data_IF_202061968471
#
_entry.id   IF_202061968471
#
_cell.length_a   1.000
_cell.length_b   1.000
_cell.length_c   1.000
_cell.angle_alpha   90.00
_cell.angle_beta   90.00
_cell.angle_gamma   90.00
#
_symmetry.space_group_name_H-M   'P 1'
#
loop_
_entity.id
_entity.type
_entity.pdbx_description
1 polymer ?
#
# COMPACT_ATOMS: atom_id res chain seq x y z
N UNK A 1 -21.62 -54.80 51.25
CA UNK A 1 -21.50 -55.38 49.46
C UNK A 1 -22.44 -53.82 48.94
N UNK A 2 -21.60 -53.06 48.21
CA UNK A 2 -21.54 -51.98 47.31
C UNK A 2 -22.87 -51.55 46.78
N UNK A 3 -23.33 -50.27 46.77
CA UNK A 3 -23.89 -49.66 45.67
C UNK A 3 -24.56 -48.57 46.26
N UNK A 4 -23.76 -47.23 45.67
CA UNK A 4 -23.66 -46.71 44.32
C UNK A 4 -24.34 -45.13 44.59
N UNK A 5 -23.69 -44.23 45.04
CA UNK A 5 -24.24 -42.96 44.65
C UNK A 5 -24.13 -42.69 43.46
N UNK A 6 -24.54 -42.14 42.54
CA UNK A 6 -24.81 -41.43 41.28
C UNK A 6 -24.86 -40.08 41.47
N UNK A 7 -23.91 -39.86 41.13
CA UNK A 7 -23.35 -38.09 40.84
C UNK A 7 -23.72 -37.83 39.48
N UNK A 8 -24.79 -37.07 39.39
CA UNK A 8 -25.29 -36.66 37.52
C UNK A 8 -23.91 -35.27 37.24
N UNK A 9 -23.68 -35.83 36.65
CA UNK A 9 -22.33 -34.57 36.43
C UNK A 9 -23.10 -33.88 35.48
N UNK A 10 -23.53 -32.60 35.54
CA UNK A 10 -24.28 -31.91 34.39
C UNK A 10 -23.17 -30.84 33.36
N UNK A 11 -22.38 -31.56 32.84
CA UNK A 11 -21.12 -31.00 32.34
C UNK A 11 -21.92 -30.11 30.89
N UNK A 12 -22.04 -28.59 31.19
CA UNK A 12 -22.63 -27.79 29.99
C UNK A 12 -21.43 -27.00 29.83
N UNK A 13 -20.90 -27.93 28.93
CA UNK A 13 -20.20 -27.23 27.80
C UNK A 13 -20.48 -25.89 27.31
N UNK A 14 -19.61 -24.59 28.05
CA UNK A 14 -20.05 -23.34 27.33
C UNK A 14 -19.27 -23.29 25.83
N UNK A 15 -20.85 -23.35 24.67
CA UNK A 15 -19.90 -23.56 24.04
C UNK A 15 -19.95 -21.47 23.64
N UNK A 16 -18.63 -21.27 23.47
CA UNK A 16 -18.42 -19.87 23.32
C UNK A 16 -18.48 -19.59 21.88
N UNK A 17 -19.29 -19.00 21.41
CA UNK A 17 -18.96 -18.47 20.06
C UNK A 17 -17.84 -17.88 19.64
N UNK A 18 -16.72 -18.84 18.68
CA UNK A 18 -15.47 -18.64 18.33
C UNK A 18 -16.25 -17.66 17.27
N UNK A 19 -15.70 -16.38 17.57
CA UNK A 19 -16.47 -15.12 16.80
C UNK A 19 -15.21 -14.91 16.04
N UNK A 20 -15.10 -15.39 14.74
CA UNK A 20 -13.94 -15.18 13.93
C UNK A 20 -14.14 -13.50 13.46
N UNK A 21 -13.31 -13.42 13.21
CA UNK A 21 -12.59 -11.36 13.19
C UNK A 21 -13.53 -11.32 11.60
N UNK A 22 -14.47 -9.72 11.67
CA UNK A 22 -14.67 -9.79 10.39
C UNK A 22 -14.19 -9.06 9.75
N UNK A 23 -13.88 -8.78 8.26
CA UNK A 23 -12.70 -8.35 7.49
C UNK A 23 -12.34 -6.84 7.78
N UNK A 24 -13.68 -6.30 8.28
CA UNK A 24 -13.85 -4.58 8.08
C UNK A 24 -13.12 -4.73 9.71
N UNK A 25 -12.91 -5.83 11.13
CA UNK A 25 -12.38 -5.67 12.51
C UNK A 25 -11.20 -5.71 11.97
N UNK A 26 -10.52 -6.40 11.35
CA UNK A 26 -9.22 -7.03 10.98
C UNK A 26 -8.79 -5.61 10.14
N UNK A 27 -8.90 -4.85 9.09
CA UNK A 27 -8.62 -3.55 8.79
C UNK A 27 -8.99 -2.76 9.81
N UNK A 28 -9.88 -2.70 10.45
CA UNK A 28 -10.04 -1.51 11.45
C UNK A 28 -8.97 -1.49 12.52
N UNK A 29 -8.23 -2.63 13.03
CA UNK A 29 -7.60 -2.96 14.21
C UNK A 29 -6.24 -2.47 13.22
N UNK A 30 -5.61 -3.28 11.73
CA UNK A 30 -4.74 -2.85 11.16
C UNK A 30 -4.35 -1.43 11.41
N UNK A 31 -5.65 -0.39 10.59
CA UNK A 31 -5.06 1.19 10.82
C UNK A 31 -5.20 1.35 12.00
N UNK A 32 -5.52 1.25 13.18
CA UNK A 32 -5.53 1.32 14.48
C UNK A 32 -3.64 1.26 15.04
N UNK A 33 -3.12 0.48 14.30
CA UNK A 33 -2.34 -0.40 14.83
C UNK A 33 -1.11 0.40 14.32
N UNK A 34 -1.11 1.10 12.97
CA UNK A 34 -0.49 2.08 12.32
C UNK A 34 -0.72 3.35 12.71
N UNK A 35 -1.06 3.94 13.92
CA UNK A 35 -1.25 5.18 14.78
C UNK A 35 -2.67 5.58 14.10
N UNK A 36 -3.37 5.19 13.34
CA UNK A 36 -5.40 5.72 13.12
C UNK A 36 -5.27 6.99 12.29
N UNK A 37 -6.45 6.95 11.81
CA UNK A 37 -6.60 7.84 10.73
C UNK A 37 -5.80 9.09 10.83
N UNK A 38 -6.11 9.82 12.59
CA UNK A 38 -5.89 11.27 12.53
C UNK A 38 -4.11 11.30 12.61
N UNK A 39 -3.27 10.01 12.65
CA UNK A 39 -1.95 10.23 12.87
C UNK A 39 -1.69 10.45 10.69
N UNK A 40 -2.26 9.45 10.31
CA UNK A 40 -1.63 8.92 9.37
C UNK A 40 -2.54 10.42 8.36
N UNK A 41 -3.62 10.99 8.47
CA UNK A 41 -4.07 12.43 8.24
C UNK A 41 -2.73 13.30 7.91
N UNK A 42 -2.49 13.60 8.86
CA UNK A 42 -1.03 14.64 9.21
C UNK A 42 0.24 14.41 8.24
N UNK A 43 0.23 12.96 7.85
CA UNK A 43 1.59 12.89 7.03
C UNK A 43 1.27 13.08 5.74
N UNK A 44 1.79 14.27 4.72
CA UNK A 44 1.39 14.98 3.99
C UNK A 44 2.37 15.15 2.71
N UNK A 45 3.49 14.58 2.90
CA UNK A 45 4.74 14.52 1.88
C UNK A 45 5.40 13.31 2.40
N UNK A 46 6.33 12.65 1.54
CA UNK A 46 7.67 11.59 1.65
C UNK A 46 8.71 12.08 1.00
N UNK A 47 9.71 11.76 1.40
CA UNK A 47 10.53 11.76 0.54
C UNK A 47 11.55 10.07 0.22
N UNK A 48 11.60 10.07 -0.88
CA UNK A 48 12.04 8.37 -0.91
C UNK A 48 13.81 8.46 -1.67
N UNK A 49 14.87 8.02 -0.89
CA UNK A 49 15.84 8.38 -1.14
C UNK A 49 16.58 7.09 -1.53
N UNK A 50 16.72 6.89 -2.98
CA UNK A 50 17.65 5.22 -3.09
C UNK A 50 18.33 5.50 -4.42
N UNK A 51 19.17 4.16 -4.41
CA UNK A 51 20.47 4.02 -5.36
C UNK A 51 19.99 2.96 -6.90
N UNK A 52 19.85 3.07 -7.96
CA UNK A 52 19.40 2.53 -9.03
C UNK A 52 19.92 2.60 -9.78
N UNK A 53 20.25 0.82 -10.33
CA UNK A 53 20.95 0.46 -11.42
C UNK A 53 20.49 0.98 -12.73
N UNK A 54 21.57 1.77 -13.79
CA UNK A 54 21.31 1.93 -14.74
C UNK A 54 22.06 2.28 -15.18
N UNK A 55 22.03 1.20 -16.95
CA UNK A 55 23.29 0.93 -18.05
C UNK A 55 24.75 0.10 -17.14
N UNK A 56 24.25 -0.28 -16.24
CA UNK A 56 25.24 -0.84 -15.46
C UNK A 56 26.00 -0.67 -14.34
N UNK A 57 25.86 1.12 -14.40
CA UNK A 57 26.43 2.11 -13.13
C UNK A 57 24.86 2.53 -12.79
N UNK A 58 25.71 2.61 -11.08
CA UNK A 58 24.28 2.95 -9.68
C UNK A 58 24.42 4.47 -10.11
N UNK A 59 23.06 5.02 -9.88
CA UNK A 59 22.57 6.36 -10.36
C UNK A 59 21.47 6.86 -9.15
N UNK A 60 21.96 8.09 -7.90
CA UNK A 60 21.09 7.95 -7.13
C UNK A 60 19.96 8.47 -7.00
N UNK A 61 18.75 8.61 -6.69
CA UNK A 61 17.84 8.97 -7.22
C UNK A 61 16.68 9.28 -5.78
N UNK A 62 16.50 10.48 -5.91
CA UNK A 62 15.36 11.25 -4.87
C UNK A 62 13.83 11.36 -5.17
N UNK A 63 13.19 10.58 -4.43
CA UNK A 63 11.61 10.94 -5.10
C UNK A 63 10.91 11.83 -3.68
N UNK A 64 10.71 13.08 -4.44
CA UNK A 64 9.62 13.63 -3.38
C UNK A 64 8.16 13.43 -3.82
N UNK A 65 7.11 13.47 -2.74
CA UNK A 65 5.98 13.41 -3.15
C UNK A 65 4.95 14.45 -2.00
N UNK A 66 4.46 15.12 -2.59
CA UNK A 66 3.23 15.60 -1.93
C UNK A 66 1.96 15.36 -2.22
N UNK A 67 1.40 14.54 -1.13
CA UNK A 67 0.54 13.75 -1.03
C UNK A 67 -1.02 14.25 -1.70
N UNK A 68 -0.89 13.38 -2.69
CA UNK A 68 -2.81 14.04 -3.96
C UNK A 68 -2.22 15.40 -4.57
N UNK A 69 -1.14 15.74 -4.78
CA UNK A 69 -0.71 16.99 -5.08
C UNK A 69 0.22 16.96 -6.48
N UNK A 70 1.72 16.04 -6.31
CA UNK A 70 2.55 15.92 -7.18
C UNK A 70 3.94 14.60 -6.99
N UNK A 71 4.28 14.32 -7.70
CA UNK A 71 5.72 13.63 -7.01
C UNK A 71 6.66 14.21 -8.19
N UNK A 72 7.83 14.67 -7.51
CA UNK A 72 9.25 14.86 -8.25
C UNK A 72 10.11 13.94 -8.03
N UNK A 73 10.46 13.04 -9.23
CA UNK A 73 11.61 12.57 -9.24
C UNK A 73 12.85 12.80 -9.78
N UNK A 74 14.26 12.94 -9.20
CA UNK A 74 15.39 13.36 -9.96
C UNK A 74 16.16 12.30 -10.02
N UNK A 75 17.16 11.61 -10.70
CA UNK A 75 18.03 11.08 -10.81
C UNK A 75 19.40 11.62 -11.67
N UNK A 76 20.44 11.44 -11.15
CA UNK A 76 21.66 11.37 -11.34
C UNK A 76 22.53 10.05 -12.04
N UNK A 77 22.77 10.79 -13.53
CA UNK A 77 22.93 9.65 -14.85
C UNK A 77 24.02 10.26 -15.29
N UNK A 78 25.65 10.05 -15.14
CA UNK A 78 26.59 10.22 -16.00
C UNK A 78 26.87 11.90 -15.85
N UNK A 79 26.56 12.49 -14.13
CA UNK A 79 26.52 13.93 -14.14
C UNK A 79 25.48 14.36 -14.76
N UNK A 80 24.45 14.10 -15.50
CA UNK A 80 23.25 14.49 -15.81
C UNK A 80 22.16 14.29 -15.41
N UNK A 81 21.28 15.41 -14.39
CA UNK A 81 19.97 15.07 -13.98
C UNK A 81 18.53 14.63 -15.04
N UNK A 82 18.12 13.57 -14.30
CA UNK A 82 17.29 13.48 -15.28
C UNK A 82 15.73 13.68 -14.42
N UNK A 83 14.85 14.45 -14.42
CA UNK A 83 13.66 14.85 -13.73
C UNK A 83 12.45 14.60 -14.13
N UNK A 84 11.54 13.44 -13.63
CA UNK A 84 10.91 13.23 -14.12
C UNK A 84 9.43 14.21 -12.85
N UNK A 85 8.46 14.67 -13.22
CA UNK A 85 7.35 15.11 -12.31
C UNK A 85 5.57 14.95 -13.00
N UNK A 86 5.18 14.28 -12.05
CA UNK A 86 3.35 14.00 -12.03
C UNK A 86 3.27 14.85 -10.69
N UNK A 87 1.88 14.92 -11.30
CA UNK A 87 0.63 16.10 -10.79
C UNK A 87 -0.09 15.53 -11.17
N UNK A 88 -1.86 15.86 -10.37
CA UNK A 88 -3.05 15.40 -10.26
C UNK A 88 -3.54 15.60 -11.67
N UNK A 89 -2.85 16.33 -13.00
CA UNK A 89 -3.63 16.34 -13.93
C UNK A 89 -2.68 16.12 -15.36
N UNK A 90 -1.44 16.26 -14.74
CA UNK A 90 -0.33 15.65 -15.99
C UNK A 90 1.37 15.54 -15.36
N UNK A 91 2.17 14.66 -17.11
CA UNK A 91 3.28 14.71 -15.79
C UNK A 91 4.47 15.24 -17.13
N UNK A 92 5.66 15.81 -16.64
CA UNK A 92 6.81 15.94 -17.97
C UNK A 92 7.69 15.41 -17.31
N UNK A 93 8.85 14.97 -18.36
CA UNK A 93 9.95 14.80 -18.21
C UNK A 93 11.20 15.84 -18.54
N UNK A 94 12.39 15.88 -17.99
CA UNK A 94 13.61 16.49 -18.43
C UNK A 94 14.47 15.56 -18.49
N UNK A 95 14.93 15.33 -19.67
CA UNK A 95 16.34 14.79 -19.86
C UNK A 95 17.47 14.94 -20.61
N UNK A 96 18.19 15.88 -20.33
CA UNK A 96 19.42 16.00 -21.02
C UNK A 96 20.26 15.22 -21.66
N UNK A 97 19.93 14.11 -21.39
CA UNK A 97 20.71 13.02 -22.80
C UNK A 97 19.99 12.87 -23.88
N UNK A 98 18.95 13.31 -23.80
CA UNK A 98 18.00 13.02 -25.09
C UNK A 98 18.06 14.31 -26.07
N UNK A 99 19.21 14.97 -25.75
CA UNK A 99 19.01 16.27 -26.44
C UNK A 99 18.62 17.65 -26.22
N UNK A 100 17.71 17.59 -24.91
CA UNK A 100 16.93 18.77 -24.55
C UNK A 100 16.79 19.21 -22.95
N UNK A 101 16.88 20.59 -22.85
CA UNK A 101 16.92 20.90 -21.09
C UNK A 101 15.65 21.32 -20.78
N UNK A 102 14.83 21.16 -21.75
CA UNK A 102 13.25 21.92 -22.08
C UNK A 102 12.27 20.73 -21.38
N UNK A 103 11.15 20.96 -20.96
CA UNK A 103 10.55 19.92 -19.72
C UNK A 103 9.83 19.08 -21.26
N UNK A 104 9.46 17.90 -21.78
CA UNK A 104 8.76 17.63 -22.75
C UNK A 104 7.41 16.50 -21.63
N UNK A 105 6.08 16.66 -21.95
CA UNK A 105 5.13 16.64 -22.15
C UNK A 105 5.04 14.72 -21.60
N UNK A 106 4.69 14.02 -20.52
CA UNK A 106 4.42 12.92 -20.68
C UNK A 106 2.99 12.50 -21.83
N UNK A 107 3.16 11.01 -22.29
CA UNK A 107 2.02 10.83 -23.20
C UNK A 107 1.40 10.65 -22.10
N UNK A 108 -0.22 10.82 -22.67
CA UNK A 108 -1.59 10.50 -21.66
C UNK A 108 -1.99 8.96 -21.01
N UNK A 109 -1.17 8.07 -22.01
CA UNK A 109 -1.44 6.70 -21.48
C UNK A 109 0.09 6.21 -20.10
N UNK A 110 0.97 6.74 -20.71
CA UNK A 110 2.34 7.10 -19.71
C UNK A 110 1.75 7.60 -18.48
N UNK A 111 1.43 8.90 -18.55
CA UNK A 111 0.65 9.46 -17.49
C UNK A 111 -0.40 8.47 -16.89
N UNK A 112 -1.18 7.97 -17.52
CA UNK A 112 -2.35 7.16 -16.42
C UNK A 112 -1.78 6.13 -15.44
N UNK A 113 -0.79 5.54 -16.26
CA UNK A 113 0.01 4.49 -15.56
C UNK A 113 0.71 4.62 -14.23
N UNK A 114 1.47 6.39 -14.19
CA UNK A 114 1.75 7.00 -13.33
C UNK A 114 1.14 7.58 -12.22
N UNK A 115 0.04 8.09 -12.68
CA UNK A 115 -0.61 9.07 -11.68
C UNK A 115 -0.49 8.61 -10.45
N UNK A 116 -1.07 7.46 -10.17
CA UNK A 116 -1.14 6.96 -8.56
C UNK A 116 0.07 7.29 -7.84
N UNK A 117 0.77 7.58 -8.56
CA UNK A 117 2.11 7.74 -7.30
C UNK A 117 1.87 8.87 -6.55
N UNK A 118 1.26 10.00 -6.71
CA UNK A 118 1.16 10.82 -5.44
C UNK A 118 0.61 10.45 -4.95
N UNK A 119 0.03 9.40 -4.81
CA UNK A 119 -1.18 9.36 -3.89
C UNK A 119 -0.12 7.70 -2.74
N UNK A 120 0.64 7.71 -2.31
CA UNK A 120 1.40 6.57 -1.60
C UNK A 120 0.58 6.38 0.02
N UNK A 121 0.76 5.77 -0.03
CA UNK A 121 -0.41 5.13 1.20
C UNK A 121 -0.49 3.67 1.47
N UNK A 122 -1.35 3.53 2.64
CA UNK A 122 -1.75 1.88 2.84
C UNK A 122 -2.78 1.37 1.90
N UNK A 123 -2.79 0.64 1.09
CA UNK A 123 -3.84 0.05 0.90
C UNK A 123 -5.61 -0.03 1.13
N UNK A 124 -5.38 -0.59 2.48
CA UNK A 124 -6.49 -0.61 3.58
C UNK A 124 -6.76 0.49 3.83
N UNK A 125 -5.84 1.52 4.29
CA UNK A 125 -7.00 2.83 4.21
C UNK A 125 -7.62 3.29 3.31
N UNK A 126 -8.86 3.38 3.95
CA UNK A 126 -9.84 4.09 3.57
C UNK A 126 -10.08 3.45 1.69
N UNK A 127 -10.01 2.17 2.04
CA UNK A 127 -10.10 1.52 0.78
C UNK A 127 -11.57 1.41 -0.07
N UNK A 128 -12.56 1.96 0.89
CA UNK A 128 -13.94 1.97 0.54
C UNK A 128 -14.40 2.96 -0.27
N UNK A 129 -13.36 4.43 0.11
CA UNK A 129 -13.53 5.21 -0.52
C UNK A 129 -12.73 5.53 -1.71
N UNK A 130 -11.74 4.82 -2.12
CA UNK A 130 -11.01 4.62 -3.12
C UNK A 130 -11.59 3.41 -4.35
N UNK A 131 -12.80 3.20 -3.84
CA UNK A 131 -13.35 2.13 -4.83
C UNK A 131 -12.95 0.85 -4.35
N UNK A 132 -12.22 0.31 -3.89
CA UNK A 132 -11.45 -0.82 -3.98
C UNK A 132 -12.65 -1.83 -3.55
N UNK A 133 -11.98 -3.06 -3.76
CA UNK A 133 -12.96 -4.27 -3.03
C UNK A 133 -12.11 -5.04 -2.37
N UNK A 134 -12.55 -5.32 -1.19
CA UNK A 134 -11.63 -6.38 -0.36
C UNK A 134 -12.07 -7.64 -0.06
N UNK A 135 -11.29 -8.95 0.20
CA UNK A 135 -11.91 -9.94 0.47
C UNK A 135 -11.06 -11.06 1.43
N UNK A 136 -11.21 -11.11 2.19
CA UNK A 136 -10.60 -12.29 3.12
C UNK A 136 -10.50 -13.68 2.37
N UNK A 137 -9.49 -13.79 1.63
CA UNK A 137 -9.02 -15.03 1.48
C UNK A 137 -8.30 -16.48 2.05
N UNK A 138 -7.84 -16.03 3.46
CA UNK A 138 -7.56 -16.73 3.99
C UNK A 138 -6.39 -16.44 5.37
N UNK A 139 -5.55 -17.21 5.44
CA UNK A 139 -4.25 -16.93 6.04
C UNK A 139 -3.33 -17.73 5.69
N UNK A 140 -2.05 -17.05 5.66
CA UNK A 140 -0.99 -17.75 5.42
C UNK A 140 0.07 -17.41 6.52
N UNK A 141 1.48 -18.29 6.42
CA UNK A 141 2.41 -18.06 7.10
C UNK A 141 3.59 -17.05 6.49
N UNK A 142 3.95 -16.09 7.05
CA UNK A 142 4.72 -15.02 6.63
C UNK A 142 5.87 -14.92 7.58
N UNK A 143 7.26 -15.65 7.03
CA UNK A 143 8.18 -15.62 8.09
C UNK A 143 8.18 -16.54 9.12
N UNK A 144 7.78 -15.40 10.17
CA UNK A 144 7.27 -16.48 11.80
C UNK A 144 6.20 -15.99 12.09
N UNK A 145 5.37 -15.54 11.22
CA UNK A 145 4.09 -15.06 11.79
C UNK A 145 2.85 -15.48 10.69
N UNK A 146 1.64 -15.67 11.91
CA UNK A 146 0.79 -16.22 10.66
C UNK A 146 -0.31 -14.82 10.62
N UNK A 147 -0.07 -14.20 9.19
CA UNK A 147 -1.57 -13.28 8.59
C UNK A 147 -2.63 -13.69 7.87
N UNK A 148 -3.25 -12.67 7.93
CA UNK A 148 -4.58 -12.72 7.23
C UNK A 148 -4.06 -12.54 5.60
N UNK A 149 -4.56 -13.41 5.07
CA UNK A 149 -4.44 -13.15 3.06
C UNK A 149 -5.67 -12.19 2.48
N UNK A 150 -4.61 -11.17 2.17
CA UNK A 150 -6.18 -10.44 1.88
C UNK A 150 -6.50 -9.95 0.42
N UNK A 151 -7.14 -10.33 -0.57
CA UNK A 151 -7.64 -10.16 -1.94
C UNK A 151 -7.90 -8.69 -2.11
N UNK A 152 -7.51 -7.57 -2.77
CA UNK A 152 -7.51 -6.55 -3.03
C UNK A 152 -7.89 -6.14 -4.61
N UNK A 153 -8.98 -5.57 -5.03
CA UNK A 153 -9.57 -5.45 -6.18
C UNK A 153 -10.06 -4.12 -6.86
N UNK A 154 -8.96 -2.90 -7.17
CA UNK A 154 -9.34 -2.15 -7.52
C UNK A 154 -10.26 -1.32 -8.43
N UNK A 155 -10.77 -0.11 -8.71
CA UNK A 155 -11.56 0.34 -9.99
C UNK A 155 -10.98 0.00 -11.32
N UNK A 156 -9.74 -0.23 -11.45
CA UNK A 156 -9.34 -0.87 -12.95
C UNK A 156 -9.50 -2.45 -13.41
N UNK A 157 -9.76 -3.05 -11.87
CA UNK A 157 -9.96 -4.44 -11.85
C UNK A 157 -8.16 -5.04 -11.39
N UNK A 158 -7.23 -4.33 -11.26
CA UNK A 158 -5.90 -4.99 -10.61
C UNK A 158 -5.79 -5.72 -9.42
N UNK A 159 -6.01 -6.66 -9.87
CA UNK A 159 -5.95 -7.47 -8.36
C UNK A 159 -4.23 -7.65 -7.28
N UNK A 160 -4.61 -7.42 -6.01
CA UNK A 160 -3.13 -7.79 -5.38
C UNK A 160 -3.66 -8.22 -4.31
N UNK A 161 -2.63 -9.02 -3.47
CA UNK A 161 -2.78 -10.31 -2.59
C UNK A 161 -1.84 -9.52 -1.20
#
# INVERSE_FOLDING_TARGET
MKSKIQIILFLFALIAPVTAQTLDEIVARHVEALGGKDAMSKVTSMTVEQTIEVMGTEAPSVTTVLFGKGARTEMEVMGNKIIQVITDKEGWTVNPMMGGSDPQPMPEDQYKMNRDQIFPGDALVDYQQKGNKLELVGREHVGSVNAYKLKLTDPSNREMF
#
